data_IF_400071497258
#
_entry.id   IF_400071497258
#
_cell.length_a   1.000
_cell.length_b   1.000
_cell.length_c   1.000
_cell.angle_alpha   90.00
_cell.angle_beta   90.00
_cell.angle_gamma   90.00
#
_symmetry.space_group_name_H-M   'P 1'
#
loop_
_entity.id
_entity.type
_entity.pdbx_description
1 polymer ?
#
# COMPACT_ATOMS: atom_id res chain seq x y z
N UNK A 1 -12.26 -6.71 -3.43
CA UNK A 1 -13.63 -7.03 -4.65
C UNK A 1 -13.58 -6.12 -5.67
N UNK A 2 -13.20 -4.94 -5.66
CA UNK A 2 -12.95 -3.93 -6.88
C UNK A 2 -12.81 -4.03 -8.51
N UNK A 3 -11.45 -5.01 -8.37
CA UNK A 3 -10.71 -5.38 -9.33
C UNK A 3 -11.81 -6.87 -10.67
N UNK A 4 -12.47 -7.28 -9.66
CA UNK A 4 -13.17 -7.81 -10.57
C UNK A 4 -14.74 -7.30 -11.19
N UNK A 5 -15.05 -6.29 -10.64
CA UNK A 5 -16.36 -5.45 -10.96
C UNK A 5 -15.57 -4.61 -12.41
N UNK A 6 -14.20 -4.22 -11.64
CA UNK A 6 -13.67 -3.48 -12.85
C UNK A 6 -13.48 -3.86 -14.27
N UNK A 7 -12.75 -5.36 -13.73
CA UNK A 7 -12.89 -6.00 -15.36
C UNK A 7 -13.78 -6.17 -16.05
N UNK A 8 -14.68 -6.91 -15.00
CA UNK A 8 -16.27 -6.92 -16.41
C UNK A 8 -16.65 -5.87 -16.54
N UNK A 9 -16.94 -5.09 -16.26
CA UNK A 9 -16.90 -3.13 -16.71
C UNK A 9 -16.44 -3.31 -18.17
N UNK A 10 -14.94 -3.26 -17.82
CA UNK A 10 -13.85 -3.42 -19.36
C UNK A 10 -14.18 -4.29 -20.62
N UNK A 11 -14.86 -5.80 -20.07
CA UNK A 11 -14.87 -6.82 -20.92
C UNK A 11 -16.34 -6.73 -21.37
N UNK A 12 -17.19 -5.94 -20.71
CA UNK A 12 -18.54 -5.78 -21.21
C UNK A 12 -18.92 -4.37 -22.49
N UNK A 13 -17.95 -3.47 -22.67
CA UNK A 13 -17.27 -2.63 -23.72
C UNK A 13 -17.15 -3.24 -25.19
N UNK A 14 -15.95 -4.40 -24.86
CA UNK A 14 -15.33 -5.56 -25.86
C UNK A 14 -16.73 -6.21 -26.64
N UNK A 15 -17.41 -6.79 -25.88
CA UNK A 15 -18.69 -8.09 -26.98
C UNK A 15 -19.56 -7.12 -27.36
N UNK A 16 -19.21 -6.00 -26.75
CA UNK A 16 -20.58 -5.03 -28.04
C UNK A 16 -20.39 -4.79 -29.31
N UNK A 17 -19.06 -4.35 -29.26
CA UNK A 17 -18.56 -4.47 -30.83
C UNK A 17 -19.00 -5.60 -31.41
N UNK A 18 -18.39 -7.12 -30.73
CA UNK A 18 -18.16 -7.87 -31.35
C UNK A 18 -19.30 -8.83 -32.59
N UNK A 19 -20.81 -8.21 -31.40
CA UNK A 19 -21.85 -9.01 -32.08
C UNK A 19 -22.56 -8.35 -33.14
N UNK A 20 -22.37 -7.46 -33.93
CA UNK A 20 -22.75 -6.65 -34.86
C UNK A 20 -22.31 -6.79 -36.06
N UNK A 21 -21.98 -8.47 -36.74
CA UNK A 21 -21.60 -9.04 -38.08
C UNK A 21 -21.66 -10.19 -37.44
N UNK A 22 -23.22 -10.97 -37.44
CA UNK A 22 -24.07 -12.20 -38.10
C UNK A 22 -24.23 -12.20 -39.35
N UNK A 23 -23.36 -13.44 -39.79
CA UNK A 23 -23.59 -13.76 -40.91
C UNK A 23 -25.08 -14.24 -41.02
N UNK A 24 -26.02 -13.77 -42.09
CA UNK A 24 -27.34 -14.04 -42.78
C UNK A 24 -27.34 -14.56 -44.03
N UNK A 25 -27.28 -15.32 -44.40
CA UNK A 25 -27.62 -15.80 -46.00
C UNK A 25 -29.21 -16.03 -46.07
N UNK A 26 -29.72 -15.67 -47.07
CA UNK A 26 -31.43 -15.59 -47.52
C UNK A 26 -31.44 -15.05 -48.80
N UNK A 27 -31.46 -16.11 -49.30
CA UNK A 27 -32.55 -15.96 -50.51
C UNK A 27 -33.82 -15.79 -51.01
N UNK A 28 -34.30 -15.08 -51.70
CA UNK A 28 -35.95 -14.72 -51.41
C UNK A 28 -37.54 -15.31 -51.57
N UNK A 29 -37.93 -14.51 -51.75
CA UNK A 29 -39.10 -15.09 -51.85
C UNK A 29 -40.34 -14.48 -51.48
N UNK A 30 -41.21 -13.48 -52.01
CA UNK A 30 -42.66 -13.09 -52.61
C UNK A 30 -43.42 -12.24 -51.30
N UNK A 31 -43.44 -10.96 -51.52
CA UNK A 31 -45.07 -10.11 -51.16
C UNK A 31 -45.84 -10.35 -49.92
N UNK A 32 -46.24 -9.38 -49.26
CA UNK A 32 -47.69 -9.41 -48.86
C UNK A 32 -47.53 -8.88 -47.45
N UNK A 33 -48.38 -7.38 -47.14
CA UNK A 33 -48.96 -7.45 -46.01
C UNK A 33 -48.27 -7.17 -44.95
N UNK A 34 -48.73 -5.49 -44.49
CA UNK A 34 -49.19 -5.14 -43.32
C UNK A 34 -48.33 -4.98 -41.96
N UNK A 35 -47.88 -3.87 -41.61
CA UNK A 35 -47.71 -4.66 -39.93
C UNK A 35 -47.02 -3.64 -39.21
N UNK A 36 -47.09 -2.66 -38.13
CA UNK A 36 -46.09 -1.91 -37.27
C UNK A 36 -45.01 -3.25 -36.48
N UNK A 37 -43.85 -2.60 -36.78
CA UNK A 37 -42.84 -2.41 -36.09
C UNK A 37 -41.43 -1.80 -36.20
N UNK A 38 -40.75 -1.57 -34.71
CA UNK A 38 -39.21 -0.40 -34.88
C UNK A 38 -38.39 -0.54 -35.59
N UNK A 39 -37.77 0.10 -36.56
CA UNK A 39 -36.84 0.17 -37.55
C UNK A 39 -35.24 0.42 -36.36
N UNK A 40 -34.63 -0.82 -36.18
CA UNK A 40 -33.08 -0.43 -36.17
C UNK A 40 -32.72 -0.46 -37.49
N UNK A 41 -32.25 0.44 -37.80
CA UNK A 41 -31.55 1.28 -39.01
C UNK A 41 -30.11 0.04 -38.98
N UNK A 42 -30.33 -1.11 -39.80
CA UNK A 42 -29.20 -2.08 -40.10
C UNK A 42 -28.40 -1.20 -41.14
N UNK A 43 -27.12 -1.43 -40.64
CA UNK A 43 -26.00 -0.51 -41.52
C UNK A 43 -25.74 -0.79 -42.58
N UNK A 44 -26.12 -0.08 -43.50
CA UNK A 44 -25.33 -0.33 -45.49
C UNK A 44 -23.76 -0.76 -45.66
N UNK A 45 -24.14 -2.60 -45.75
CA UNK A 45 -22.79 -2.91 -46.27
C UNK A 45 -22.49 -2.46 -47.75
N UNK A 46 -21.41 -2.19 -47.42
CA UNK A 46 -20.48 -1.70 -48.68
C UNK A 46 -20.49 -3.00 -49.65
N UNK A 47 -21.35 -2.97 -50.43
CA UNK A 47 -21.34 -3.74 -51.59
C UNK A 47 -20.80 -3.53 -53.01
N UNK A 48 -20.39 -2.18 -53.60
CA UNK A 48 -19.97 -1.52 -54.59
C UNK A 48 -18.52 -2.11 -54.87
N UNK A 49 -18.28 -1.74 -56.14
CA UNK A 49 -16.83 -1.92 -56.35
C UNK A 49 -15.74 -1.31 -56.03
N UNK A 50 -16.26 -0.42 -55.22
CA UNK A 50 -15.23 0.21 -54.13
C UNK A 50 -14.76 0.36 -53.17
N UNK A 51 -15.72 -0.89 -52.52
CA UNK A 51 -15.50 -1.71 -51.19
C UNK A 51 -14.17 -2.26 -51.01
N UNK A 52 -12.85 -1.80 -50.35
CA UNK A 52 -11.62 -2.03 -49.96
C UNK A 52 -12.14 -2.87 -48.00
N UNK A 53 -12.58 -3.74 -48.61
CA UNK A 53 -12.10 -4.91 -47.24
C UNK A 53 -11.26 -4.81 -46.94
N UNK A 54 -9.80 -4.94 -47.88
CA UNK A 54 -8.87 -5.14 -46.82
C UNK A 54 -8.81 -3.92 -45.94
N UNK A 55 -9.14 -2.58 -46.21
CA UNK A 55 -8.70 -1.45 -45.31
C UNK A 55 -9.81 -1.94 -43.61
N UNK A 56 -10.81 -2.43 -43.72
CA UNK A 56 -11.27 -2.66 -42.39
C UNK A 56 -10.91 -4.42 -41.69
N UNK A 57 -10.51 -4.75 -42.71
CA UNK A 57 -9.82 -6.29 -41.86
C UNK A 57 -8.18 -5.09 -41.11
N UNK A 58 -7.49 -4.83 -42.00
CA UNK A 58 -6.61 -4.06 -41.46
C UNK A 58 -7.03 -2.83 -39.78
N UNK A 59 -7.73 -1.92 -40.22
CA UNK A 59 -8.40 -1.34 -39.34
C UNK A 59 -8.79 -2.12 -37.91
N UNK A 60 -9.55 -2.89 -38.04
CA UNK A 60 -9.58 -4.25 -36.89
C UNK A 60 -8.46 -4.71 -35.94
N UNK A 61 -7.57 -5.05 -36.59
CA UNK A 61 -6.51 -5.91 -36.14
C UNK A 61 -5.53 -4.62 -35.55
N UNK A 62 -5.47 -3.46 -36.13
CA UNK A 62 -4.57 -2.41 -35.52
C UNK A 62 -5.28 -1.72 -34.33
N UNK A 63 -6.62 -1.67 -34.08
CA UNK A 63 -7.50 -1.63 -33.15
C UNK A 63 -7.11 -2.38 -31.92
N UNK A 64 -7.67 -4.27 -32.21
CA UNK A 64 -7.05 -4.82 -31.70
C UNK A 64 -6.04 -4.67 -30.87
N UNK A 65 -5.23 -4.69 -31.40
CA UNK A 65 -3.46 -5.18 -30.27
C UNK A 65 -3.45 -3.89 -29.78
N UNK A 66 -3.74 -2.36 -29.90
CA UNK A 66 -3.68 -1.41 -29.73
C UNK A 66 -4.54 -1.59 -28.37
N UNK A 67 -5.54 -1.80 -28.08
CA UNK A 67 -6.53 -2.27 -27.29
C UNK A 67 -5.77 -2.96 -26.34
N UNK A 68 -5.50 -4.30 -26.78
CA UNK A 68 -4.75 -5.40 -25.83
C UNK A 68 -3.08 -4.83 -24.98
N UNK A 69 -2.86 -3.95 -25.58
CA UNK A 69 -1.67 -2.98 -25.38
C UNK A 69 -1.99 -2.30 -24.14
N UNK A 70 -3.00 -1.16 -24.19
CA UNK A 70 -3.68 -0.97 -23.47
C UNK A 70 -4.10 -1.25 -22.21
N UNK A 71 -4.78 -2.73 -22.10
CA UNK A 71 -5.16 -3.77 -21.24
C UNK A 71 -4.01 -4.08 -20.24
N UNK A 72 -3.13 -4.86 -21.04
CA UNK A 72 -1.45 -4.85 -20.59
C UNK A 72 -0.97 -3.95 -19.66
N UNK A 73 -0.91 -2.47 -20.25
CA UNK A 73 -0.50 -1.28 -19.46
C UNK A 73 -1.37 -1.20 -18.24
N UNK A 74 -2.12 -1.19 -18.39
CA UNK A 74 -3.56 -0.74 -17.44
C UNK A 74 -3.11 -2.05 -16.02
N UNK A 75 -2.69 -3.40 -16.83
CA UNK A 75 -2.82 -4.31 -15.38
C UNK A 75 -1.29 -4.27 -14.83
N UNK A 76 -0.34 -3.92 -15.48
CA UNK A 76 1.21 -3.22 -15.44
C UNK A 76 0.98 -2.38 -14.06
N UNK A 77 0.50 -1.50 -14.59
CA UNK A 77 0.19 -0.24 -13.59
C UNK A 77 -0.75 -0.83 -12.07
N UNK A 78 -1.86 -1.47 -12.61
CA UNK A 78 -2.49 -1.52 -11.09
C UNK A 78 -1.60 -2.79 -9.95
N UNK A 79 -0.88 -3.64 -10.60
CA UNK A 79 0.03 -4.81 -10.60
C UNK A 79 1.07 -3.87 -9.32
N UNK A 80 1.48 -3.23 -9.99
CA UNK A 80 2.54 -2.36 -9.52
C UNK A 80 1.94 -1.42 -8.27
N UNK A 81 0.74 -0.79 -8.19
CA UNK A 81 0.25 -0.41 -7.20
C UNK A 81 0.30 -1.41 -6.40
N UNK A 82 -0.14 -2.45 -6.30
CA UNK A 82 -0.50 -3.38 -5.48
C UNK A 82 0.79 -3.59 -5.05
N UNK A 83 2.03 -3.69 -5.82
CA UNK A 83 3.10 -4.27 -4.98
C UNK A 83 3.79 -2.94 -4.35
N UNK A 84 2.88 -2.07 -3.83
CA UNK A 84 3.36 -0.97 -2.51
C UNK A 84 2.68 -1.79 -1.18
N UNK A 85 3.69 -3.16 -1.12
CA UNK A 85 4.70 -3.31 -0.22
C UNK A 85 3.44 -3.89 0.86
N UNK A 86 2.84 -4.75 1.23
CA UNK A 86 2.96 -5.67 2.02
C UNK A 86 4.32 -4.97 3.18
N UNK A 87 3.98 -4.98 4.80
CA UNK A 87 6.09 -4.96 5.31
C UNK A 87 6.19 -6.16 5.34
N UNK A 88 7.01 -6.14 5.22
CA UNK A 88 8.02 -7.67 5.54
C UNK A 88 7.44 -7.93 7.34
N UNK A 89 7.47 -9.40 7.22
CA UNK A 89 7.33 -9.88 8.74
C UNK A 89 8.54 -9.46 10.01
N UNK A 90 8.15 -9.01 11.00
CA UNK A 90 9.37 -8.16 11.98
C UNK A 90 10.62 -9.31 11.46
N UNK A 91 10.63 -10.25 11.70
CA UNK A 91 11.88 -10.93 11.51
C UNK A 91 12.41 -11.28 10.67
N UNK A 92 11.51 -11.17 9.40
CA UNK A 92 12.33 -10.71 8.30
C UNK A 92 13.10 -9.82 7.93
N UNK A 93 12.45 -8.69 8.39
CA UNK A 93 12.82 -6.82 8.13
C UNK A 93 14.77 -7.24 9.27
N UNK A 94 14.04 -7.46 10.33
CA UNK A 94 15.78 -7.68 11.81
C UNK A 94 16.75 -8.66 10.75
N UNK A 95 16.72 -9.56 9.90
CA UNK A 95 17.01 -10.57 9.41
C UNK A 95 17.98 -10.32 8.31
N UNK A 96 17.39 -9.30 7.58
CA UNK A 96 17.70 -8.21 6.26
C UNK A 96 19.02 -7.86 5.95
N UNK A 97 20.45 -8.72 6.17
CA UNK A 97 21.59 -8.08 5.91
C UNK A 97 21.65 -6.83 5.58
N UNK A 98 21.90 -5.90 6.05
CA UNK A 98 22.44 -4.79 5.96
C UNK A 98 23.40 -5.13 4.22
N UNK A 99 23.26 -4.58 3.15
CA UNK A 99 24.34 -4.62 2.10
C UNK A 99 25.40 -3.79 2.54
N UNK A 100 25.64 -2.98 2.88
CA UNK A 100 26.80 -2.17 3.41
C UNK A 100 27.57 -2.78 4.26
N UNK A 101 28.07 -4.24 3.97
CA UNK A 101 29.32 -5.13 4.53
C UNK A 101 30.73 -4.09 3.98
N UNK A 102 31.29 -3.10 4.26
CA UNK A 102 31.82 -2.96 4.03
C UNK A 102 32.92 -1.88 5.16
N UNK A 103 33.38 -3.06 6.47
CA UNK A 103 34.74 -2.72 7.40
C UNK A 103 33.74 -2.12 8.48
N UNK A 104 32.63 -2.29 9.12
CA UNK A 104 32.10 -1.79 10.82
C UNK A 104 32.83 -2.75 11.61
N UNK A 105 33.89 -1.60 12.12
CA UNK A 105 34.28 -1.72 13.57
C UNK A 105 33.28 -2.12 14.30
N UNK A 106 32.97 -3.35 15.34
CA UNK A 106 32.42 -3.68 16.17
C UNK A 106 32.49 -2.67 17.43
N UNK A 107 33.11 -1.70 17.75
CA UNK A 107 34.10 -1.76 18.92
C UNK A 107 32.59 -0.39 19.47
N UNK A 108 31.57 0.40 18.24
CA UNK A 108 30.71 1.68 18.36
C UNK A 108 29.50 1.34 18.91
N UNK A 109 29.16 -0.11 18.66
CA UNK A 109 27.32 -0.08 18.66
C UNK A 109 26.86 -0.13 20.00
N UNK A 110 27.23 0.25 21.17
CA UNK A 110 27.09 0.04 22.33
C UNK A 110 26.22 1.17 22.89
N UNK A 111 25.27 1.72 21.70
CA UNK A 111 24.95 3.14 22.55
C UNK A 111 23.53 3.79 21.89
N UNK A 112 22.88 2.80 20.88
CA UNK A 112 21.53 3.65 20.40
C UNK A 112 20.51 2.91 20.91
N UNK A 113 20.25 1.50 21.22
CA UNK A 113 19.53 0.77 22.16
C UNK A 113 19.59 1.14 23.97
N UNK A 114 19.21 2.44 24.43
CA UNK A 114 19.32 2.69 25.89
C UNK A 114 17.71 2.44 26.14
N UNK A 115 18.24 1.90 27.30
CA UNK A 115 16.63 1.97 28.48
C UNK A 115 16.23 3.47 28.56
N UNK A 116 14.91 3.67 29.05
CA UNK A 116 14.42 4.95 29.54
C UNK A 116 13.59 5.30 28.11
N UNK A 117 13.43 6.83 28.65
CA UNK A 117 12.73 7.42 27.48
C UNK A 117 12.64 7.90 26.19
N UNK A 118 11.77 7.86 25.36
CA UNK A 118 12.17 7.92 24.27
C UNK A 118 10.83 8.88 23.24
N UNK A 119 11.16 9.58 22.01
CA UNK A 119 10.40 10.57 21.63
C UNK A 119 10.01 10.25 20.39
N UNK A 120 8.66 9.85 19.97
CA UNK A 120 8.02 9.65 18.79
C UNK A 120 7.84 10.38 17.66
N UNK A 121 7.62 10.42 16.76
CA UNK A 121 6.52 11.32 15.95
C UNK A 121 6.17 10.35 14.76
N UNK A 122 5.10 10.45 13.88
CA UNK A 122 5.00 9.64 13.01
C UNK A 122 3.81 10.66 12.08
N UNK A 123 3.61 10.43 10.66
CA UNK A 123 3.10 10.71 9.41
C UNK A 123 1.68 10.40 9.44
N UNK A 124 0.59 10.93 9.18
CA UNK A 124 -0.61 10.53 8.92
C UNK A 124 -1.61 11.87 8.69
N UNK A 125 -2.37 11.40 7.41
CA UNK A 125 -3.40 12.67 6.97
C UNK A 125 -2.45 13.44 6.67
N UNK A 126 -1.02 13.28 6.04
CA UNK A 126 -0.74 14.51 5.30
C UNK A 126 0.06 15.54 6.46
N UNK A 127 -0.22 15.54 7.60
CA UNK A 127 0.33 15.78 8.43
C UNK A 127 1.59 15.06 9.59
N UNK A 128 2.49 15.41 10.41
CA UNK A 128 3.70 14.84 11.10
C UNK A 128 2.36 15.14 13.10
N UNK A 129 2.43 14.40 13.63
CA UNK A 129 1.71 13.55 14.68
C UNK A 129 3.09 13.43 15.88
N UNK A 130 3.33 14.28 17.17
CA UNK A 130 3.94 14.24 17.80
C UNK A 130 4.94 15.52 18.49
N UNK A 131 5.91 15.75 18.61
CA UNK A 131 6.40 14.23 19.59
C UNK A 131 5.73 13.77 20.60
N UNK A 132 5.64 12.53 20.56
CA UNK A 132 5.32 12.00 21.89
C UNK A 132 6.25 10.79 22.65
N UNK A 133 5.91 10.43 24.18
CA UNK A 133 6.71 10.16 24.98
C UNK A 133 6.27 8.90 24.84
N UNK A 134 7.34 7.61 25.04
CA UNK A 134 7.06 6.13 25.53
C UNK A 134 8.35 5.92 26.13
N UNK A 135 8.59 4.95 27.13
CA UNK A 135 9.08 3.76 27.77
C UNK A 135 10.30 2.60 26.84
N UNK A 136 10.64 2.34 26.56
CA UNK A 136 11.22 1.20 26.09
C UNK A 136 12.60 0.75 26.87
N UNK A 137 12.43 -0.65 26.87
CA UNK A 137 13.61 -1.58 27.71
C UNK A 137 13.93 -2.31 26.68
N UNK A 138 15.20 -2.29 26.55
CA UNK A 138 16.12 -3.16 25.75
C UNK A 138 16.58 -4.05 26.10
N UNK A 139 16.34 -5.42 26.18
CA UNK A 139 16.79 -6.63 26.52
C UNK A 139 18.29 -6.94 25.68
N UNK A 140 19.63 -7.03 26.00
CA UNK A 140 20.51 -7.39 25.12
C UNK A 140 20.59 -8.66 25.07
N UNK A 141 20.22 -9.51 25.99
CA UNK A 141 20.54 -10.85 25.99
C UNK A 141 19.39 -11.55 25.27
N UNK A 142 18.01 -11.69 25.02
CA UNK A 142 17.30 -11.96 24.17
C UNK A 142 17.10 -10.92 23.12
N UNK A 143 17.56 -10.22 23.03
CA UNK A 143 17.31 -8.96 21.59
C UNK A 143 15.64 -8.45 21.29
N UNK A 144 15.10 -8.24 22.85
CA UNK A 144 13.78 -7.94 22.74
C UNK A 144 13.29 -6.92 22.98
N UNK A 145 12.83 -5.73 22.36
CA UNK A 145 12.55 -4.29 23.67
C UNK A 145 10.61 -4.73 24.00
N UNK A 146 10.60 -3.91 25.02
CA UNK A 146 9.31 -3.82 25.58
C UNK A 146 8.90 -2.27 26.32
N UNK A 147 7.98 -1.91 25.98
CA UNK A 147 7.45 -0.83 26.72
C UNK A 147 6.56 -0.13 26.72
N UNK A 148 5.80 0.83 26.67
CA UNK A 148 4.85 1.68 27.04
C UNK A 148 4.53 2.96 26.39
N UNK A 149 3.87 3.90 26.50
CA UNK A 149 3.62 5.14 26.07
C UNK A 149 1.84 5.37 25.81
N UNK A 150 2.05 6.83 25.51
CA UNK A 150 0.59 7.10 25.07
C UNK A 150 0.73 8.13 23.79
N UNK A 151 -0.33 8.57 23.26
CA UNK A 151 -0.02 9.35 21.77
C UNK A 151 -1.61 9.57 21.93
N UNK A 152 -1.94 10.91 20.40
CA UNK A 152 -3.27 11.23 20.32
C UNK A 152 -4.18 9.96 20.09
N UNK A 153 -3.53 8.94 19.93
CA UNK A 153 -4.82 7.77 19.49
C UNK A 153 -5.04 7.55 20.73
N UNK A 154 -4.17 6.88 21.67
CA UNK A 154 -4.39 6.36 22.84
C UNK A 154 -3.24 5.90 23.57
N UNK A 155 -3.56 5.21 24.98
CA UNK A 155 -2.50 4.20 25.47
C UNK A 155 -2.07 3.23 24.94
N UNK A 156 -0.71 2.71 24.95
CA UNK A 156 -0.34 1.65 24.19
C UNK A 156 0.66 0.91 25.07
N UNK A 157 0.81 -0.75 24.40
CA UNK A 157 2.42 -1.17 24.90
C UNK A 157 2.83 -1.38 23.74
N UNK A 158 4.25 -1.99 23.99
CA UNK A 158 4.98 -2.26 23.00
C UNK A 158 5.88 -3.19 23.36
N UNK A 159 6.18 -4.45 22.28
CA UNK A 159 6.52 -5.70 22.24
C UNK A 159 7.39 -6.01 21.05
N UNK A 160 8.91 -6.17 20.07
CA UNK A 160 9.59 -6.28 19.61
C UNK A 160 10.72 -6.91 19.25
N UNK A 161 11.59 -6.67 18.60
CA UNK A 161 12.62 -7.02 18.58
C UNK A 161 13.59 -6.33 17.96
N UNK A 162 15.29 -6.44 18.51
CA UNK A 162 16.06 -5.67 17.57
C UNK A 162 17.58 -6.58 17.15
N UNK A 163 18.34 -6.22 16.29
CA UNK A 163 19.24 -5.96 15.71
C UNK A 163 20.60 -5.15 16.29
N UNK A 164 21.57 -5.41 17.05
CA UNK A 164 22.98 -4.81 17.15
C UNK A 164 23.41 -4.59 16.19
N UNK A 165 23.36 -5.49 15.69
CA UNK A 165 24.44 -5.68 13.63
C UNK A 165 23.85 -5.05 12.96
N UNK A 166 22.58 -4.97 13.05
CA UNK A 166 22.07 -4.75 11.48
C UNK A 166 21.34 -3.02 11.96
N UNK A 167 21.27 -2.75 13.46
CA UNK A 167 21.21 -1.34 14.03
C UNK A 167 19.68 -1.01 13.71
N UNK A 168 18.93 -2.05 13.45
CA UNK A 168 17.21 -2.28 13.03
C UNK A 168 16.63 -2.46 14.37
N UNK A 169 15.25 -1.76 14.03
CA UNK A 169 13.81 -2.60 15.61
C UNK A 169 12.97 -2.62 14.62
N UNK A 170 12.27 -3.95 15.07
CA UNK A 170 10.73 -4.02 14.79
C UNK A 170 9.95 -4.23 16.08
N UNK A 171 9.09 -3.43 15.87
CA UNK A 171 7.84 -3.38 17.47
C UNK A 171 6.29 -3.81 16.79
N UNK A 172 5.90 -3.82 17.66
CA UNK A 172 4.41 -4.01 17.87
C UNK A 172 4.05 -3.16 18.98
N UNK A 173 3.16 -2.27 18.24
CA UNK A 173 2.26 -0.87 19.00
C UNK A 173 1.13 -1.68 19.06
N UNK A 174 0.79 -1.95 20.77
CA UNK A 174 -0.85 -2.86 20.81
C UNK A 174 -1.09 -1.62 21.81
N UNK A 175 -2.40 -1.02 21.26
CA UNK A 175 -3.45 0.06 21.91
C UNK A 175 -4.26 -1.07 23.07
N UNK A 176 -4.30 0.19 24.04
CA UNK A 176 -5.38 0.06 25.08
C UNK A 176 -6.85 0.21 24.80
N UNK A 177 -7.81 -0.56 24.70
CA UNK A 177 -9.26 -0.30 24.19
C UNK A 177 -9.49 0.72 25.05
N UNK A 178 -10.48 1.63 25.20
CA UNK A 178 -11.17 2.71 25.54
C UNK A 178 -10.71 4.29 25.94
N UNK A 179 -9.06 3.86 25.38
CA UNK A 179 -8.25 5.24 25.87
C UNK A 179 -8.30 6.06 24.49
N UNK A 180 -7.96 7.56 24.53
CA UNK A 180 -7.14 8.40 23.72
C UNK A 180 -8.95 8.62 22.91
N UNK A 181 -8.56 8.66 21.49
CA UNK A 181 -9.48 8.83 20.41
C UNK A 181 -10.47 7.54 19.98
N UNK A 182 -11.44 7.13 20.36
CA UNK A 182 -12.50 6.35 20.18
C UNK A 182 -12.80 6.38 18.45
N UNK A 183 -12.20 7.10 17.22
CA UNK A 183 -12.81 6.90 16.38
C UNK A 183 -11.45 6.33 15.60
N UNK A 184 -10.25 6.49 16.55
CA UNK A 184 -8.86 5.89 16.54
C UNK A 184 -8.48 4.50 16.56
N UNK A 185 -8.83 4.74 17.69
CA UNK A 185 -8.32 3.29 18.87
C UNK A 185 -9.61 2.16 18.70
N UNK A 186 -9.50 1.37 18.17
CA UNK A 186 -10.30 0.06 18.15
C UNK A 186 -9.31 -0.66 18.67
N UNK A 187 -8.26 -0.62 19.82
CA UNK A 187 -7.83 -1.66 20.71
C UNK A 187 -6.16 -2.59 19.53
N UNK A 188 -6.21 -1.95 18.36
CA UNK A 188 -5.58 -2.73 17.22
C UNK A 188 -4.12 -2.66 17.42
N UNK A 189 -3.48 -3.47 16.54
CA UNK A 189 -1.87 -3.48 16.62
C UNK A 189 -1.44 -2.55 15.46
N UNK A 190 -0.22 -1.98 15.46
CA UNK A 190 0.58 -1.15 15.08
C UNK A 190 2.15 -1.64 14.50
N UNK A 191 2.22 -1.92 13.78
CA UNK A 191 3.80 -2.59 13.35
C UNK A 191 4.33 -1.43 13.22
N UNK A 192 6.11 -1.67 13.52
CA UNK A 192 6.81 -0.39 13.58
C UNK A 192 7.74 -0.65 13.28
N UNK A 193 8.76 -0.46 11.93
CA UNK A 193 10.10 -1.25 11.17
C UNK A 193 10.51 0.16 10.98
N UNK A 194 11.94 -0.27 12.07
CA UNK A 194 12.71 1.09 11.99
C UNK A 194 14.29 0.98 12.00
N UNK A 195 15.34 1.59 11.04
CA UNK A 195 16.59 1.42 10.97
C UNK A 195 17.35 2.67 11.57
N UNK A 196 18.36 2.46 11.89
CA UNK A 196 18.97 3.61 13.06
C UNK A 196 19.89 4.37 12.09
N UNK A 197 19.32 5.97 12.10
CA UNK A 197 20.24 6.81 10.94
C UNK A 197 21.01 7.89 11.96
N UNK A 198 22.44 7.38 11.53
CA UNK A 198 24.01 7.42 12.33
C UNK A 198 24.04 9.79 12.45
N UNK A 199 23.41 9.75 10.96
CA UNK A 199 23.50 11.81 10.59
C UNK A 199 22.61 12.27 11.55
N UNK A 200 21.79 12.09 11.56
CA UNK A 200 21.06 12.81 12.89
C UNK A 200 20.48 11.76 14.68
N UNK A 201 20.50 10.82 15.02
CA UNK A 201 20.93 9.78 15.95
C UNK A 201 19.51 9.79 16.75
N UNK A 202 18.59 9.00 15.08
CA UNK A 202 17.76 8.67 15.54
C UNK A 202 16.90 7.60 14.94
N UNK A 203 15.76 6.76 14.99
CA UNK A 203 15.25 5.30 14.29
C UNK A 203 14.41 6.48 13.33
N UNK A 204 14.55 6.03 12.13
CA UNK A 204 13.54 6.04 11.32
C UNK A 204 12.93 5.03 10.12
N UNK A 205 11.82 4.77 9.86
CA UNK A 205 11.25 4.06 9.69
C UNK A 205 9.81 4.53 8.40
N UNK A 206 9.16 2.98 9.29
CA UNK A 206 7.88 2.96 8.79
C UNK A 206 6.66 2.59 9.98
N UNK A 207 5.57 3.29 9.82
CA UNK A 207 4.26 2.07 10.66
C UNK A 207 3.63 1.60 9.66
N UNK A 208 2.77 0.62 9.71
CA UNK A 208 2.07 -0.29 8.91
C UNK A 208 0.64 -0.60 10.16
N UNK A 209 -0.31 -0.32 9.62
CA UNK A 209 -1.64 -1.15 10.49
C UNK A 209 -2.63 -2.32 9.61
N UNK A 210 -2.48 -3.17 10.09
CA UNK A 210 -3.54 -4.47 9.34
C UNK A 210 -4.52 -4.67 10.00
N UNK A 211 -5.64 -3.71 10.14
CA UNK A 211 -6.98 -4.05 10.91
C UNK A 211 -8.13 -4.01 9.85
N UNK A 212 -8.91 -4.50 10.62
CA UNK A 212 -10.69 -5.06 10.05
C UNK A 212 -11.41 -4.05 9.04
N UNK A 213 -10.75 -2.70 9.63
CA UNK A 213 -11.31 -1.99 9.08
C UNK A 213 -10.95 -0.82 9.19
N UNK A 214 -9.31 -1.01 8.79
CA UNK A 214 -8.28 0.04 8.44
C UNK A 214 -7.28 -0.78 8.25
N UNK A 215 -5.82 -0.27 7.04
CA UNK A 215 -4.82 -0.51 6.31
C UNK A 215 -4.14 0.73 6.42
N UNK A 216 -3.44 1.09 6.75
CA UNK A 216 -2.29 2.22 6.62
C UNK A 216 -1.05 2.27 6.99
N UNK A 217 -0.36 2.64 6.28
CA UNK A 217 1.24 2.95 6.48
C UNK A 217 1.86 4.73 6.13
N UNK A 218 2.93 4.80 7.04
CA UNK A 218 3.35 6.51 7.24
C UNK A 218 4.58 6.28 7.68
N UNK A 219 5.11 7.56 7.35
CA UNK A 219 6.94 7.57 8.17
C UNK A 219 6.64 7.53 9.45
N UNK A 220 7.42 7.15 10.43
CA UNK A 220 7.71 7.11 11.69
C UNK A 220 9.26 7.41 12.35
N UNK A 221 9.12 7.83 13.26
CA UNK A 221 10.56 8.68 13.60
C UNK A 221 10.71 8.38 15.00
N UNK A 222 11.75 7.98 15.96
CA UNK A 222 12.14 8.15 17.02
C UNK A 222 13.34 8.29 17.65
N UNK A 223 13.40 9.17 18.60
CA UNK A 223 14.55 9.48 18.71
C UNK A 223 14.94 9.48 20.74
N UNK A 224 15.92 9.04 21.29
CA UNK A 224 15.99 8.84 22.61
C UNK A 224 16.20 10.39 23.50
N UNK A 225 15.17 10.54 24.08
CA UNK A 225 14.80 11.78 25.05
C UNK A 225 15.85 12.00 26.05
N UNK A 226 17.10 13.23 26.03
CA UNK A 226 17.77 13.35 26.51
C UNK A 226 17.32 14.38 27.70
N UNK A 227 17.09 13.51 28.73
CA UNK A 227 16.68 14.47 29.92
C UNK A 227 16.88 15.82 30.88
N UNK A 228 18.59 16.02 30.44
CA UNK A 228 19.24 16.75 30.53
C UNK A 228 19.18 17.83 29.43
N UNK A 229 18.62 17.72 28.72
CA UNK A 229 18.53 18.74 27.37
C UNK A 229 17.28 19.58 27.18
N UNK A 230 15.93 19.05 27.88
CA UNK A 230 14.61 19.28 28.34
C UNK A 230 14.82 20.32 28.73
N UNK A 231 14.05 21.65 28.38
CA UNK A 231 13.82 22.66 29.46
C UNK A 231 13.31 22.63 30.96
N UNK A 232 13.60 23.16 31.49
CA UNK A 232 13.18 22.95 33.33
C UNK A 232 11.68 22.47 33.53
N UNK A 233 10.58 23.82 32.60
CA UNK A 233 9.30 23.42 32.72
C UNK A 233 8.51 22.23 32.15
N UNK A 234 9.44 21.13 31.07
CA UNK A 234 9.25 20.32 30.78
C UNK A 234 9.56 18.89 31.37
N UNK A 235 10.20 19.20 32.75
CA UNK A 235 10.96 18.11 33.44
C UNK A 235 9.59 17.38 34.96
N UNK A 236 8.66 18.27 35.38
CA UNK A 236 7.72 18.33 36.40
C UNK A 236 6.49 17.57 35.54
N UNK A 237 5.88 16.71 34.81
CA UNK A 237 4.86 16.49 34.27
C UNK A 237 5.17 14.91 34.35
#
# INVERSE_FOLDING_TARGET
>A
MDILLRLLLAFSFVIIVVHGQGARGGGGGSRGGGGYRGGFRTGTGCQGAGCNIAGIVVGSVVVGVLGLIGIIFLTIFCCQTDRARRADSNDTFISKNSTNEGNRNYQTYEDHFRNGDWQSRYHQYGRWNGPYRMSLVFDRISNRVKGNGSDNVGKFIIDGTFSLENQRVAMAKTYELGTGDPKENFGHKVDLQMIWNSNNGQFEGKWYVNANHYHGEGNFEMKYADISKMPFEKRID
#
